data_IF_708347311888
#
_entry.id   IF_708347311888
#
_cell.length_a   1.000
_cell.length_b   1.000
_cell.length_c   1.000
_cell.angle_alpha   90.00
_cell.angle_beta   90.00
_cell.angle_gamma   90.00
#
_symmetry.space_group_name_H-M   'P 1'
#
loop_
_entity.id
_entity.type
_entity.pdbx_description
1 polymer ?
#
# COMPACT_ATOMS: atom_id res chain seq x y z
N UNK A 1 51.79 30.17 -62.01
CA UNK A 1 51.63 28.70 -62.21
C UNK A 1 50.82 28.17 -60.84
N UNK A 2 49.72 28.40 -60.12
CA UNK A 2 49.44 27.69 -59.39
C UNK A 2 48.33 26.87 -59.41
N UNK A 3 48.40 25.38 -59.23
CA UNK A 3 47.74 24.14 -59.17
C UNK A 3 46.64 24.30 -58.07
N UNK A 4 45.39 24.41 -58.28
CA UNK A 4 43.95 24.34 -57.31
C UNK A 4 43.78 22.96 -56.72
N UNK A 5 43.91 22.26 -55.83
CA UNK A 5 43.31 20.84 -55.67
C UNK A 5 41.94 20.70 -55.39
N UNK A 6 40.75 20.01 -55.81
CA UNK A 6 39.33 20.51 -55.27
C UNK A 6 39.46 19.64 -53.76
N UNK A 7 38.93 19.92 -52.95
CA UNK A 7 38.50 19.78 -51.24
C UNK A 7 37.24 19.04 -51.70
N UNK A 8 37.28 17.50 -51.76
CA UNK A 8 36.10 16.50 -51.72
C UNK A 8 35.62 16.71 -50.24
N UNK A 9 34.52 16.75 -49.80
CA UNK A 9 33.92 17.14 -48.64
C UNK A 9 33.41 15.66 -48.81
N UNK A 10 33.37 14.62 -48.15
CA UNK A 10 32.82 13.35 -47.53
C UNK A 10 31.78 13.47 -46.57
N UNK A 11 31.16 13.93 -47.06
CA UNK A 11 29.66 14.14 -46.14
C UNK A 11 29.36 12.61 -45.78
N UNK A 12 29.76 12.72 -44.17
CA UNK A 12 29.44 10.98 -43.75
C UNK A 12 28.16 11.33 -43.01
N UNK A 13 27.42 10.37 -44.05
CA UNK A 13 25.42 9.98 -43.25
C UNK A 13 25.66 9.25 -42.11
N UNK A 14 25.19 10.32 -40.84
CA UNK A 14 25.00 9.27 -40.12
C UNK A 14 23.86 9.02 -39.63
N UNK A 15 23.70 7.97 -40.59
CA UNK A 15 22.31 6.69 -40.65
C UNK A 15 22.19 6.48 -39.04
N UNK A 16 21.27 7.43 -38.12
CA UNK A 16 21.00 7.21 -37.66
C UNK A 16 20.15 5.73 -37.17
N UNK A 17 20.72 4.75 -36.34
CA UNK A 17 20.20 3.16 -36.55
C UNK A 17 19.31 3.22 -35.42
N UNK A 18 17.68 3.75 -35.86
CA UNK A 18 16.87 3.41 -34.10
C UNK A 18 16.55 2.04 -34.18
N UNK A 19 17.50 1.71 -33.36
CA UNK A 19 17.55 0.04 -32.62
C UNK A 19 16.58 -0.20 -32.06
N UNK A 20 15.63 -1.47 -32.51
CA UNK A 20 14.35 -1.61 -31.94
C UNK A 20 15.22 -2.06 -30.54
N UNK A 21 14.70 -1.36 -29.31
CA UNK A 21 15.06 -1.89 -28.12
C UNK A 21 14.60 -3.59 -27.73
N UNK A 22 15.08 -4.12 -27.69
CA UNK A 22 14.65 -5.71 -27.54
C UNK A 22 13.78 -6.10 -26.08
N UNK A 23 12.59 -6.29 -25.71
CA UNK A 23 12.15 -6.74 -24.86
C UNK A 23 13.36 -6.60 -23.32
N UNK A 24 13.96 -7.20 -23.53
CA UNK A 24 15.44 -7.69 -22.95
C UNK A 24 16.11 -6.31 -22.39
N UNK A 25 16.35 -5.62 -23.89
CA UNK A 25 17.60 -4.66 -23.17
C UNK A 25 16.56 -3.39 -22.61
N UNK A 26 15.07 -3.60 -22.47
CA UNK A 26 14.41 -2.72 -22.01
C UNK A 26 14.51 -3.09 -20.45
N UNK A 27 14.46 -4.38 -19.96
CA UNK A 27 14.30 -4.96 -18.86
C UNK A 27 15.57 -4.87 -17.95
N UNK A 28 16.82 -5.04 -18.89
CA UNK A 28 18.25 -4.66 -18.49
C UNK A 28 18.22 -3.16 -18.10
N UNK A 29 17.87 -2.35 -18.77
CA UNK A 29 17.87 -0.56 -18.53
C UNK A 29 17.23 -0.35 -17.43
N UNK A 30 16.00 -0.92 -17.18
CA UNK A 30 15.22 -0.63 -16.51
C UNK A 30 15.72 -1.44 -14.96
N UNK A 31 16.28 -2.52 -14.58
CA UNK A 31 17.23 -3.33 -13.75
C UNK A 31 18.15 -2.16 -13.23
N UNK A 32 18.83 -1.64 -14.39
CA UNK A 32 20.30 -0.72 -14.04
C UNK A 32 19.41 0.38 -12.82
N UNK A 33 18.17 1.07 -13.19
CA UNK A 33 17.67 2.66 -12.48
C UNK A 33 17.16 1.83 -11.37
N UNK A 34 16.59 0.69 -11.00
CA UNK A 34 16.32 0.07 -9.60
C UNK A 34 17.28 0.40 -8.37
N UNK A 35 16.81 0.97 -6.96
CA UNK A 35 18.00 1.33 -6.03
C UNK A 35 18.07 0.20 -5.37
N UNK A 36 18.81 -0.04 -4.49
CA UNK A 36 19.23 -1.05 -3.87
C UNK A 36 18.45 -1.85 -3.21
N UNK A 37 17.51 -1.82 -2.93
CA UNK A 37 16.01 -2.22 -2.29
C UNK A 37 15.30 -2.74 -3.89
N UNK A 38 15.38 -2.90 -5.12
CA UNK A 38 15.08 -3.29 -5.97
C UNK A 38 13.71 -2.91 -6.60
N UNK A 39 13.87 -1.41 -6.08
CA UNK A 39 12.37 -0.80 -6.51
C UNK A 39 13.04 0.68 -6.85
N UNK A 40 12.36 1.60 -8.26
CA UNK A 40 12.81 2.65 -8.74
C UNK A 40 12.80 3.69 -7.96
N UNK A 41 12.55 3.53 -6.93
CA UNK A 41 12.37 4.42 -5.51
C UNK A 41 12.57 4.42 -4.62
N UNK A 42 13.23 5.30 -2.96
CA UNK A 42 13.91 5.06 -2.55
C UNK A 42 12.92 4.64 -0.84
N UNK A 43 11.79 5.47 -1.32
CA UNK A 43 10.46 5.53 -0.53
C UNK A 43 9.49 3.99 -0.34
N UNK A 44 9.42 3.44 0.69
CA UNK A 44 8.97 1.96 0.90
C UNK A 44 7.30 2.19 0.39
N UNK A 45 6.74 2.58 -1.15
CA UNK A 45 5.62 3.81 -1.19
C UNK A 45 4.43 2.64 -0.50
N UNK A 46 4.49 1.58 -0.86
CA UNK A 46 2.96 0.19 -0.02
C UNK A 46 3.07 0.34 0.91
N UNK A 47 4.27 0.05 1.58
CA UNK A 47 4.32 0.06 3.33
C UNK A 47 3.84 1.42 3.89
N UNK A 48 4.04 2.49 3.46
CA UNK A 48 3.68 3.75 3.85
C UNK A 48 2.40 4.12 3.79
N UNK A 49 1.46 3.35 2.23
CA UNK A 49 0.08 3.24 2.05
C UNK A 49 -0.77 2.54 2.71
N UNK A 50 -0.18 1.43 3.34
CA UNK A 50 -0.04 0.42 4.28
C UNK A 50 -1.16 0.75 5.56
N UNK A 51 -0.21 1.55 6.16
CA UNK A 51 -0.10 2.08 7.31
C UNK A 51 -0.97 3.36 7.33
N UNK A 52 -1.31 4.11 5.83
CA UNK A 52 -2.23 5.26 6.65
C UNK A 52 -3.49 4.54 6.01
N UNK A 53 -3.63 3.63 5.45
CA UNK A 53 -5.31 2.68 5.07
C UNK A 53 -5.61 2.07 6.47
N UNK A 54 -4.50 1.76 6.99
CA UNK A 54 -4.79 0.41 8.88
C UNK A 54 -5.54 2.17 9.64
N UNK A 55 -3.97 2.90 9.83
CA UNK A 55 -4.74 4.43 10.88
C UNK A 55 -6.21 4.67 10.48
N UNK A 56 -6.29 5.46 8.89
CA UNK A 56 -7.52 5.90 8.48
C UNK A 56 -8.99 4.83 9.23
N UNK A 57 -9.23 3.04 8.87
CA UNK A 57 -9.82 2.43 9.01
C UNK A 57 -9.77 2.30 10.70
N UNK A 58 -8.58 2.40 11.33
CA UNK A 58 -9.49 2.32 12.91
C UNK A 58 -9.65 3.40 13.48
N UNK A 59 -9.45 4.66 12.80
CA UNK A 59 -9.95 6.00 13.39
C UNK A 59 -11.40 5.50 12.96
N UNK A 60 -12.13 5.81 12.00
CA UNK A 60 -13.34 5.12 11.79
C UNK A 60 -13.98 4.44 12.57
N UNK A 61 -13.49 3.37 12.68
CA UNK A 61 -14.43 2.59 13.54
C UNK A 61 -14.39 2.84 14.92
N UNK A 62 -13.57 3.44 15.66
CA UNK A 62 -13.31 3.44 16.81
C UNK A 62 -14.16 4.73 16.94
N UNK A 63 -14.37 5.96 16.37
CA UNK A 63 -14.79 7.12 16.28
C UNK A 63 -16.77 6.33 16.11
N UNK A 64 -17.03 5.81 15.06
CA UNK A 64 -18.34 4.91 14.97
C UNK A 64 -18.83 4.19 16.26
N UNK A 65 -18.28 3.84 17.22
CA UNK A 65 -18.17 2.90 18.56
C UNK A 65 -18.25 4.14 19.06
N UNK A 66 -17.18 4.90 19.95
CA UNK A 66 -17.73 6.34 20.31
C UNK A 66 -18.91 6.82 20.09
N UNK A 67 -19.11 7.09 19.06
CA UNK A 67 -20.31 7.75 18.69
C UNK A 67 -21.94 6.79 18.93
N UNK A 68 -21.50 5.75 18.99
CA UNK A 68 -22.79 4.82 19.16
C UNK A 68 -22.78 4.56 20.61
N UNK A 69 -21.92 4.55 21.60
CA UNK A 69 -21.53 4.41 23.03
C UNK A 69 -22.38 5.92 23.90
N UNK A 70 -22.36 7.43 23.17
CA UNK A 70 -22.91 7.86 23.65
C UNK A 70 -24.25 8.43 23.15
N UNK A 71 -24.50 8.56 24.83
CA UNK A 71 -24.18 9.96 26.07
C UNK A 71 -23.28 8.96 26.89
N UNK A 72 -23.16 7.55 27.01
CA UNK A 72 -22.71 7.07 28.42
C UNK A 72 -21.14 7.58 28.35
N UNK A 73 -19.89 7.77 27.32
CA UNK A 73 -19.05 8.40 27.56
C UNK A 73 -18.84 9.91 27.49
N UNK A 74 -20.17 10.62 27.06
CA UNK A 74 -20.35 12.35 27.78
C UNK A 74 -19.40 12.94 28.86
N UNK A 75 -19.29 12.05 29.82
CA UNK A 75 -18.74 12.10 31.16
C UNK A 75 -17.30 12.74 30.96
N UNK A 76 -16.59 11.65 30.60
CA UNK A 76 -15.44 11.74 29.95
C UNK A 76 -14.83 12.48 29.00
N UNK A 77 -15.92 12.82 28.40
CA UNK A 77 -15.25 13.74 27.17
C UNK A 77 -15.41 15.28 28.52
N UNK A 78 -16.67 15.47 28.45
CA UNK A 78 -16.81 16.58 30.16
C UNK A 78 -15.77 16.74 30.61
N UNK A 79 -15.19 15.67 31.24
CA UNK A 79 -13.70 15.86 32.16
C UNK A 79 -12.33 16.25 31.26
N UNK A 80 -12.63 15.50 29.99
CA UNK A 80 -11.34 15.83 29.20
C UNK A 80 -11.78 17.34 28.94
N UNK A 81 -12.54 18.25 29.03
CA UNK A 81 -13.20 19.59 28.12
C UNK A 81 -12.93 19.53 26.98
N UNK A 82 -13.28 18.02 26.31
CA UNK A 82 -13.50 18.39 24.80
C UNK A 82 -15.00 18.41 24.25
N UNK A 83 -15.13 19.37 23.98
CA UNK A 83 -16.30 19.79 22.86
C UNK A 83 -17.06 18.91 21.93
N UNK A 84 -17.71 17.86 22.57
CA UNK A 84 -18.21 16.59 20.74
C UNK A 84 -19.95 17.01 21.40
N UNK A 85 -20.14 16.14 20.12
CA UNK A 85 -20.82 15.91 19.81
C UNK A 85 -21.71 15.05 18.92
N UNK A 86 -22.40 14.12 19.68
CA UNK A 86 -22.40 12.61 18.40
C UNK A 86 -22.02 12.82 17.10
N UNK A 87 -23.09 13.59 16.22
CA UNK A 87 -22.81 13.85 15.36
C UNK A 87 -21.59 13.81 14.56
N UNK A 88 -21.08 14.79 15.02
CA UNK A 88 -19.49 15.03 15.01
C UNK A 88 -18.43 13.93 15.35
N UNK A 89 -18.65 13.11 15.78
CA UNK A 89 -17.77 11.71 16.44
C UNK A 89 -18.14 10.96 14.86
N UNK A 90 -19.82 10.85 14.45
CA UNK A 90 -20.19 9.78 13.06
C UNK A 90 -19.49 10.60 12.41
N UNK A 91 -19.47 11.60 12.29
CA UNK A 91 -18.67 12.77 10.77
C UNK A 91 -17.23 11.84 10.90
N UNK A 92 -15.98 12.28 11.77
CA UNK A 92 -15.37 11.49 11.87
C UNK A 92 -15.13 10.16 11.19
N UNK A 93 -15.90 9.40 11.85
CA UNK A 93 -16.01 8.11 11.18
C UNK A 93 -16.02 7.90 10.18
N UNK A 94 -16.85 8.74 8.90
CA UNK A 94 -17.50 8.67 7.68
C UNK A 94 -16.46 9.44 6.96
N UNK A 95 -15.95 10.47 7.16
CA UNK A 95 -14.70 10.95 6.27
C UNK A 95 -13.39 10.18 6.58
N UNK A 96 -12.82 9.43 7.34
CA UNK A 96 -11.88 8.19 7.75
C UNK A 96 -12.49 6.95 6.81
N UNK A 97 -13.40 6.70 6.88
CA UNK A 97 -13.86 5.11 6.02
C UNK A 97 -13.53 5.71 4.83
N UNK A 98 -13.90 6.92 4.19
CA UNK A 98 -13.91 7.16 2.45
C UNK A 98 -12.33 7.54 3.07
N UNK A 99 -11.66 7.81 3.31
CA UNK A 99 -10.39 8.08 3.18
C UNK A 99 -9.54 6.58 2.91
N UNK A 100 -10.07 6.05 4.19
CA UNK A 100 -9.84 4.57 3.92
C UNK A 100 -10.16 3.78 2.45
N UNK A 101 -10.97 3.59 2.27
CA UNK A 101 -11.13 3.23 0.92
C UNK A 101 -10.95 3.53 -0.33
N UNK A 102 -10.26 4.98 -0.73
CA UNK A 102 -9.56 5.86 -1.50
C UNK A 102 -8.11 5.20 -1.11
N UNK A 103 -7.26 5.25 -0.32
CA UNK A 103 -5.94 4.88 -0.13
C UNK A 103 -6.03 3.72 0.44
N UNK A 104 -6.99 2.43 0.10
CA UNK A 104 -6.66 1.27 0.06
C UNK A 104 -6.28 0.51 -1.65
N UNK A 105 -7.38 1.37 -2.53
CA UNK A 105 -7.24 0.94 -3.56
C UNK A 105 -5.54 1.53 -4.19
N UNK A 106 -5.15 2.42 -3.91
CA UNK A 106 -4.05 3.34 -4.41
C UNK A 106 -2.71 1.57 -3.27
N UNK A 107 -2.83 1.51 -2.22
CA UNK A 107 -2.18 0.42 -1.09
C UNK A 107 -2.10 -0.65 -2.46
N UNK A 108 -3.04 -1.43 -2.79
CA UNK A 108 -3.36 -2.57 -3.78
C UNK A 108 -2.57 -2.55 -4.57
N UNK A 109 -3.02 -1.11 -5.27
CA UNK A 109 -2.45 -1.37 -6.83
C UNK A 109 -0.53 -0.83 -6.61
N UNK A 110 -0.21 -0.40 -5.84
CA UNK A 110 1.29 -0.36 -5.34
C UNK A 110 1.94 -1.38 -4.80
N UNK A 111 1.01 -2.46 -3.88
CA UNK A 111 1.66 -3.57 -4.00
C UNK A 111 1.82 -4.85 -4.89
N UNK A 112 0.62 -4.55 -5.36
CA UNK A 112 1.17 -5.38 -6.85
C UNK A 112 2.03 -5.00 -7.80
N UNK A 113 2.13 -3.57 -7.71
CA UNK A 113 3.59 -2.74 -8.74
C UNK A 113 4.67 -4.08 -7.93
N UNK A 114 5.07 -3.97 -6.88
CA UNK A 114 5.89 -4.41 -6.30
C UNK A 114 5.99 -5.69 -5.92
N UNK A 115 5.24 -6.09 -6.08
CA UNK A 115 4.92 -7.66 -6.39
C UNK A 115 5.41 -8.33 -7.35
N UNK A 116 5.33 -7.50 -8.48
CA UNK A 116 5.97 -7.58 -9.88
C UNK A 116 7.32 -7.71 -10.13
N UNK A 117 8.16 -6.78 -9.40
CA UNK A 117 9.75 -6.45 -8.96
C UNK A 117 10.24 -7.53 -7.91
N UNK A 118 9.32 -8.16 -7.22
CA UNK A 118 10.05 -8.74 -6.94
C UNK A 118 10.72 -10.24 -6.74
N UNK A 119 12.32 -10.56 -6.36
CA UNK A 119 12.72 -11.62 -6.84
C UNK A 119 12.66 -12.37 -5.30
N UNK A 120 11.76 -13.47 -4.98
CA UNK A 120 11.53 -13.63 -3.72
C UNK A 120 12.44 -15.10 -3.44
N UNK A 121 13.27 -15.43 -2.35
CA UNK A 121 14.53 -16.46 -2.50
C UNK A 121 13.31 -17.59 -2.12
N UNK A 122 14.18 -18.71 -3.15
CA UNK A 122 13.75 -20.37 -3.26
C UNK A 122 13.93 -20.82 -2.01
N UNK A 123 13.45 -21.59 -1.43
CA UNK A 123 13.69 -22.55 -0.40
C UNK A 123 13.67 -21.76 0.93
N UNK A 124 13.19 -21.06 1.62
CA UNK A 124 12.86 -20.49 2.46
C UNK A 124 11.83 -20.64 3.19
N UNK A 125 11.39 -20.98 4.32
CA UNK A 125 9.92 -21.05 4.87
C UNK A 125 9.87 -20.19 5.90
N UNK A 126 8.61 -19.43 5.80
CA UNK A 126 8.05 -18.73 7.35
C UNK A 126 7.92 -19.30 8.78
N UNK A 127 7.64 -18.48 9.22
CA UNK A 127 7.78 -19.58 10.68
C UNK A 127 6.32 -20.25 11.14
N UNK A 128 5.52 -19.69 9.87
CA UNK A 128 3.58 -19.90 9.45
C UNK A 128 3.88 -21.21 8.65
N UNK A 129 5.02 -21.59 8.22
CA UNK A 129 5.48 -22.53 7.15
C UNK A 129 5.34 -22.44 5.77
N UNK A 130 4.56 -20.50 5.39
CA UNK A 130 4.70 -20.65 3.74
C UNK A 130 5.73 -20.75 3.05
N UNK A 131 6.27 -20.79 1.93
CA UNK A 131 6.97 -20.53 1.30
C UNK A 131 7.25 -18.71 0.80
N UNK A 132 8.29 -18.06 0.29
CA UNK A 132 7.48 -16.51 0.19
C UNK A 132 6.67 -16.40 -1.34
N UNK A 133 6.81 -17.32 -2.11
CA UNK A 133 5.68 -17.10 -2.93
C UNK A 133 4.31 -17.36 -2.71
N UNK A 134 4.15 -18.04 -1.90
CA UNK A 134 2.61 -18.85 -1.30
C UNK A 134 2.45 -17.34 -0.43
N UNK A 135 2.99 -16.80 0.22
CA UNK A 135 2.90 -15.75 1.20
C UNK A 135 2.56 -14.48 0.37
N UNK A 136 3.68 -14.31 -0.78
CA UNK A 136 2.88 -12.99 -1.86
C UNK A 136 1.70 -13.81 -2.34
N UNK A 137 1.41 -14.68 -3.03
CA UNK A 137 -0.41 -14.93 -3.50
C UNK A 137 -1.16 -14.57 -2.22
N UNK A 138 -0.84 -15.38 -1.30
CA UNK A 138 -1.88 -14.97 0.33
C UNK A 138 -2.36 -13.59 0.32
N UNK A 139 -0.64 -12.45 0.43
CA UNK A 139 -0.93 -11.45 1.13
C UNK A 139 -1.72 -10.51 0.30
N UNK A 140 -1.32 -10.79 -1.50
CA UNK A 140 -2.23 -9.92 -2.33
C UNK A 140 -3.40 -10.26 -2.79
N UNK A 141 -3.43 -11.64 -2.78
CA UNK A 141 -5.54 -11.78 -2.47
C UNK A 141 -6.18 -11.53 -1.36
N UNK A 142 -5.50 -11.02 -0.17
CA UNK A 142 -5.97 -10.72 0.56
C UNK A 142 -6.16 -9.47 0.82
N UNK A 143 -5.17 -9.00 0.17
CA UNK A 143 -5.02 -7.19 -0.38
C UNK A 143 -6.51 -7.07 -0.73
N UNK A 144 -7.09 -7.70 -2.23
CA UNK A 144 -8.02 -7.53 -3.04
C UNK A 144 -9.40 -7.92 -1.98
N UNK A 145 -8.86 -8.78 -1.30
CA UNK A 145 -9.95 -8.89 -0.05
C UNK A 145 -10.64 -7.72 0.79
N UNK A 146 -9.08 -7.38 1.29
CA UNK A 146 -9.62 -6.13 2.27
C UNK A 146 -10.26 -4.68 1.55
N UNK A 147 -9.39 -4.76 -0.11
CA UNK A 147 -10.43 -3.14 -0.67
C UNK A 147 -11.43 -3.50 -0.56
N UNK A 148 -11.98 -4.69 -1.22
CA UNK A 148 -13.69 -4.82 -1.47
C UNK A 148 -14.46 -4.93 0.14
N UNK A 149 -13.82 -5.23 1.36
CA UNK A 149 -14.64 -5.16 2.34
C UNK A 149 -14.63 -3.85 2.53
N UNK A 150 -13.49 -3.06 3.04
CA UNK A 150 -13.42 -1.76 2.70
C UNK A 150 -14.44 -0.77 2.11
N UNK A 151 -14.29 -1.04 0.93
CA UNK A 151 -15.31 -0.31 -0.10
C UNK A 151 -16.76 -1.01 -0.07
N UNK A 152 -17.34 -2.07 0.27
CA UNK A 152 -18.64 -3.05 0.93
C UNK A 152 -18.72 -1.83 2.32
N UNK A 153 -18.25 -1.58 2.96
CA UNK A 153 -18.18 -1.24 4.28
C UNK A 153 -18.79 0.30 4.38
N UNK A 154 -17.62 1.37 3.25
CA UNK A 154 -18.03 2.73 3.26
C UNK A 154 -19.31 2.65 2.13
N UNK A 155 -19.72 1.72 1.45
CA UNK A 155 -21.03 1.73 0.46
C UNK A 155 -22.29 1.69 1.91
N UNK A 156 -22.67 0.67 2.64
CA UNK A 156 -22.75 0.08 3.51
C UNK A 156 -23.09 1.27 4.97
N UNK A 157 -21.97 2.20 5.04
CA UNK A 157 -21.53 3.38 6.16
C UNK A 157 -22.53 4.43 4.92
N UNK A 158 -22.26 4.78 3.76
CA UNK A 158 -22.85 5.62 3.01
C UNK A 158 -24.57 5.51 3.34
N UNK A 159 -24.91 4.10 2.72
CA UNK A 159 -26.60 3.81 3.40
C UNK A 159 -27.05 4.10 4.53
N UNK A 160 -26.56 4.01 5.70
CA UNK A 160 -27.01 4.06 6.95
C UNK A 160 -26.64 5.33 7.15
N UNK A 161 -25.69 6.48 6.39
CA UNK A 161 -25.93 7.33 6.64
C UNK A 161 -27.33 8.81 6.14
N UNK A 162 -26.99 8.51 4.86
CA UNK A 162 -28.03 8.98 3.56
C UNK A 162 -29.44 8.63 3.57
N UNK A 163 -29.31 7.29 3.12
CA UNK A 163 -30.70 6.98 2.38
C UNK A 163 -31.59 6.00 3.99
N UNK A 164 -30.90 5.57 4.76
CA UNK A 164 -31.60 4.31 6.14
C UNK A 164 -32.17 5.44 7.02
N UNK A 165 -31.30 6.80 7.22
CA UNK A 165 -31.44 7.43 8.43
C UNK A 165 -32.98 7.55 8.88
N UNK A 166 -33.33 7.04 9.97
CA UNK A 166 -34.98 6.97 10.08
C UNK A 166 -34.58 8.63 11.38
N UNK A 167 -33.74 8.25 12.08
CA UNK A 167 -33.72 8.84 12.94
C UNK A 167 -32.05 9.97 13.37
N UNK A 168 -31.56 11.22 13.85
CA UNK A 168 -30.87 12.01 13.95
C UNK A 168 -29.39 10.89 15.14
N UNK A 169 -30.13 10.24 16.00
CA UNK A 169 -29.64 9.89 16.88
C UNK A 169 -29.15 8.53 16.23
N UNK A 170 -29.65 7.69 15.87
CA UNK A 170 -28.63 6.53 15.21
C UNK A 170 -28.25 6.37 13.63
N UNK A 171 -26.79 6.73 13.30
CA UNK A 171 -26.31 6.57 12.34
C UNK A 171 -25.56 5.46 12.43
N UNK A 172 -25.45 4.70 12.43
CA UNK A 172 -24.51 3.22 12.82
C UNK A 172 -25.43 2.10 13.69
N UNK A 173 -24.94 1.06 12.94
CA UNK A 173 -25.75 -0.46 13.33
C UNK A 173 -24.52 -0.66 13.98
N UNK A 174 -24.98 -1.55 14.83
CA UNK A 174 -24.09 -2.96 16.18
C UNK A 174 -23.36 -3.81 14.79
N UNK A 175 -24.03 -4.06 13.68
CA UNK A 175 -24.07 -5.14 13.00
C UNK A 175 -22.72 -4.82 12.35
N UNK A 176 -22.70 -3.14 11.88
CA UNK A 176 -21.40 -2.74 10.93
C UNK A 176 -20.44 -2.50 11.69
N UNK A 177 -20.43 -2.04 13.06
CA UNK A 177 -19.50 -1.86 13.90
C UNK A 177 -18.67 -3.67 13.65
N UNK A 178 -19.41 -4.90 14.17
CA UNK A 178 -19.14 -6.08 14.54
C UNK A 178 -18.20 -6.47 12.84
N UNK A 179 -18.91 -5.92 12.08
CA UNK A 179 -18.03 -6.40 10.96
C UNK A 179 -16.91 -5.66 10.34
N UNK A 180 -17.09 -4.76 11.09
CA UNK A 180 -15.82 -3.58 10.93
C UNK A 180 -14.07 -4.06 11.82
N UNK A 181 -15.01 -5.19 13.24
CA UNK A 181 -14.09 -5.51 13.63
C UNK A 181 -13.71 -6.80 13.37
N UNK A 182 -14.42 -7.71 12.85
CA UNK A 182 -14.33 -8.70 11.75
C UNK A 182 -12.85 -8.10 10.80
N UNK A 183 -12.83 -7.05 9.95
CA UNK A 183 -12.36 -6.76 8.88
C UNK A 183 -10.93 -5.86 9.77
N UNK A 184 -11.03 -5.82 10.59
CA UNK A 184 -9.61 -5.19 11.53
C UNK A 184 -9.10 -6.79 11.91
N UNK A 185 -9.51 -7.93 12.47
CA UNK A 185 -8.86 -9.01 12.37
C UNK A 185 -7.99 -9.78 11.01
N UNK A 186 -9.06 -9.37 10.38
CA UNK A 186 -8.22 -9.59 8.94
C UNK A 186 -7.34 -8.75 8.20
N UNK A 187 -7.21 -7.76 8.63
CA UNK A 187 -5.89 -6.98 8.53
C UNK A 187 -4.80 -6.93 9.31
N UNK A 188 -5.23 -7.63 10.69
CA UNK A 188 -4.08 -7.69 11.30
C UNK A 188 -3.33 -8.98 10.80
N UNK A 189 -3.98 -10.11 10.69
CA UNK A 189 -3.57 -11.45 9.51
C UNK A 189 -2.82 -11.19 8.13
N UNK A 190 -3.29 -10.15 7.73
CA UNK A 190 -2.50 -9.23 6.26
C UNK A 190 -1.49 -8.63 7.02
N UNK A 191 -1.41 -7.83 7.66
CA UNK A 191 -0.28 -7.00 8.11
C UNK A 191 1.02 -8.37 8.37
N UNK A 192 1.14 -9.39 9.20
CA UNK A 192 1.77 -10.25 9.68
C UNK A 192 2.21 -11.41 8.29
N UNK A 193 1.75 -11.31 7.02
CA UNK A 193 1.71 -11.77 6.08
C UNK A 193 3.25 -10.39 5.29
N UNK A 194 2.69 -9.72 5.49
CA UNK A 194 3.34 -8.15 4.98
C UNK A 194 4.83 -8.51 5.61
N UNK A 195 4.58 -8.47 6.73
CA UNK A 195 5.92 -8.14 7.68
C UNK A 195 6.81 -9.71 7.47
N UNK A 196 6.39 -10.95 7.17
CA UNK A 196 7.08 -11.83 6.33
C UNK A 196 7.95 -11.59 5.46
N UNK A 197 7.22 -11.03 4.53
CA UNK A 197 7.38 -10.67 3.25
C UNK A 197 8.66 -10.12 3.56
N UNK A 198 8.97 -8.79 4.16
CA UNK A 198 10.10 -8.34 4.25
C UNK A 198 10.80 -8.51 5.34
N UNK A 199 10.84 -9.36 6.46
CA UNK A 199 11.47 -9.41 7.96
C UNK A 199 12.41 -11.09 7.33
N UNK A 200 11.45 -11.88 7.03
CA UNK A 200 12.07 -12.88 6.98
C UNK A 200 12.53 -13.66 5.43
N UNK A 201 11.77 -13.18 4.28
CA UNK A 201 12.24 -13.29 3.12
C UNK A 201 12.63 -12.23 2.40
N UNK A 202 13.50 -11.14 3.01
CA UNK A 202 13.71 -10.26 2.79
C UNK A 202 13.43 -9.07 1.52
N UNK A 203 12.15 -9.15 0.74
CA UNK A 203 12.12 -9.02 -0.17
C UNK A 203 12.05 -6.96 0.19
N UNK A 204 12.50 -6.68 -1.11
CA UNK A 204 12.57 -5.26 -1.14
C UNK A 204 13.11 -4.63 -0.21
N UNK A 205 14.13 -5.42 0.62
CA UNK A 205 14.62 -4.42 1.90
C UNK A 205 16.63 -4.65 1.39
N UNK A 206 16.82 -3.52 1.52
CA UNK A 206 18.21 -3.11 0.91
C UNK A 206 20.11 -3.96 1.82
N UNK A 207 19.23 -4.46 2.88
CA UNK A 207 20.23 -5.25 3.35
C UNK A 207 20.38 -6.87 3.18
N UNK A 208 19.30 -7.40 2.69
CA UNK A 208 19.47 -8.36 1.84
C UNK A 208 19.62 -8.25 0.17
N UNK A 209 19.56 -7.27 -0.35
CA UNK A 209 20.19 -6.98 -1.69
C UNK A 209 21.69 -6.33 -1.53
N UNK A 210 22.06 -6.38 -0.86
CA UNK A 210 23.87 -6.08 -0.15
C UNK A 210 23.91 -6.98 -0.71
N UNK A 211 23.93 -8.18 0.71
CA UNK A 211 23.94 -9.55 0.77
C UNK A 211 24.01 -10.41 -0.46
N UNK A 212 23.02 -10.14 -1.37
CA UNK A 212 22.89 -10.82 -2.60
C UNK A 212 23.88 -10.67 -3.56
N UNK A 213 24.17 -8.98 -3.50
CA UNK A 213 25.77 -8.51 -4.39
C UNK A 213 26.81 -9.00 -3.88
N UNK A 214 26.99 -9.63 -2.32
CA UNK A 214 28.49 -10.00 -1.70
C UNK A 214 28.74 -8.98 -1.07
N UNK A 215 28.00 -7.74 -0.86
CA UNK A 215 28.34 -6.83 -0.32
C UNK A 215 27.62 -6.99 1.22
N UNK A 216 28.39 -6.13 2.10
CA UNK A 216 28.56 -6.47 3.41
C UNK A 216 27.49 -5.11 3.95
N UNK A 217 26.45 -5.95 4.45
CA UNK A 217 25.32 -4.40 4.28
C UNK A 217 25.68 -3.31 5.90
N UNK A 218 26.42 -4.26 6.88
CA UNK A 218 26.94 -3.28 7.81
C UNK A 218 27.83 -2.21 7.88
N UNK A 219 28.40 -2.40 6.35
CA UNK A 219 29.30 -1.46 6.29
C UNK A 219 28.80 -0.27 5.52
N UNK A 220 27.62 -0.29 4.61
CA UNK A 220 26.78 0.19 3.70
C UNK A 220 26.03 0.65 4.30
N UNK A 221 25.36 0.39 5.73
CA UNK A 221 23.79 1.28 6.32
C UNK A 221 24.21 1.82 7.59
#
# INVERSE_FOLDING_TARGET
MGLWAPFCSRRRSHKRRTTVTTKTELLDQMAGQLGANHLPYVIPIHPNLVHLTLGLFIVAISFDIVGVLFPVDKALFKYLAIPVTRSGLFDVGWFNMVGAAVITFFTVASGFYEMLLADPIPDVKSVWGLQALETMVWHGVGGVLLLTLIVGMTVWRGFQRFAWRKDMARQVQWSYIAVGLLIFLIMFVQGTLGAHLGGEFGIHTTADQLIKAGENPDLKL
#
